data_IF_414616203245
#
_entry.id   IF_414616203245
#
_cell.length_a   1.000
_cell.length_b   1.000
_cell.length_c   1.000
_cell.angle_alpha   90.00
_cell.angle_beta   90.00
_cell.angle_gamma   90.00
#
_symmetry.space_group_name_H-M   'P 1'
#
loop_
_entity.id
_entity.type
_entity.pdbx_description
1 polymer ?
#
# COMPACT_ATOMS: atom_id res chain seq x y z
N UNK A 1 9.72 11.61 12.57
CA UNK A 1 8.92 11.29 11.90
C UNK A 1 7.73 12.50 11.82
N UNK A 2 6.78 12.74 13.11
CA UNK A 2 5.71 13.36 13.72
C UNK A 2 5.93 14.73 13.37
N UNK A 3 7.49 15.04 13.78
CA UNK A 3 7.96 16.44 13.25
C UNK A 3 7.75 16.99 11.76
N UNK A 4 8.03 15.89 10.78
CA UNK A 4 8.65 16.62 9.60
C UNK A 4 6.97 16.69 9.25
N UNK A 5 5.63 16.00 9.79
CA UNK A 5 4.37 16.00 9.20
C UNK A 5 3.79 17.47 9.48
N UNK A 6 4.41 17.29 10.73
CA UNK A 6 3.85 18.74 11.34
C UNK A 6 4.28 19.89 10.91
N UNK A 7 5.57 19.76 10.50
CA UNK A 7 6.39 21.28 9.70
C UNK A 7 5.76 21.09 8.48
N UNK A 8 5.46 20.00 7.70
CA UNK A 8 4.82 20.56 6.04
C UNK A 8 6.09 20.04 5.62
N UNK A 9 7.29 19.65 5.87
CA UNK A 9 8.04 19.51 5.17
C UNK A 9 8.05 17.63 4.62
N UNK A 10 7.39 16.97 4.63
CA UNK A 10 7.25 15.72 4.24
C UNK A 10 6.47 16.26 3.28
N UNK A 11 5.61 17.23 2.71
CA UNK A 11 4.97 17.33 0.97
C UNK A 11 5.70 18.24 0.49
N UNK A 12 6.88 19.11 1.31
CA UNK A 12 7.86 19.73 0.37
C UNK A 12 9.00 18.82 -0.31
N UNK A 13 8.89 17.02 -0.06
CA UNK A 13 9.69 16.54 -0.79
C UNK A 13 9.48 16.64 -1.87
N UNK A 14 10.27 15.77 -2.72
CA UNK A 14 9.95 15.99 -4.10
C UNK A 14 9.69 14.66 -4.18
N UNK A 15 9.37 13.99 -5.56
CA UNK A 15 8.74 12.51 -5.65
C UNK A 15 9.60 11.57 -5.83
N UNK A 16 10.51 11.75 -6.10
CA UNK A 16 11.76 10.97 -6.39
C UNK A 16 12.87 11.04 -4.97
N UNK A 17 12.88 11.74 -4.36
CA UNK A 17 13.22 12.32 -2.88
C UNK A 17 12.33 10.78 -2.17
N UNK A 18 11.22 11.43 -1.81
CA UNK A 18 9.78 10.07 -1.71
C UNK A 18 10.21 8.78 -1.96
N UNK A 19 10.11 8.49 -2.96
CA UNK A 19 10.47 6.95 -3.47
C UNK A 19 11.54 6.63 -3.49
N UNK A 20 12.95 7.14 -3.36
CA UNK A 20 13.94 6.99 -2.96
C UNK A 20 14.09 6.68 -0.92
N UNK A 21 13.39 7.33 -0.20
CA UNK A 21 13.13 6.73 0.93
C UNK A 21 12.06 5.67 1.45
N UNK A 22 11.24 5.58 0.44
CA UNK A 22 10.12 4.72 0.43
C UNK A 22 10.83 3.22 0.24
N UNK A 23 11.45 3.42 -0.90
CA UNK A 23 12.11 2.04 -1.52
C UNK A 23 13.14 1.79 -0.77
N UNK A 24 13.92 2.33 -0.23
CA UNK A 24 14.95 2.17 0.91
C UNK A 24 14.05 1.18 1.95
N UNK A 25 13.41 1.76 2.51
CA UNK A 25 12.79 1.17 3.91
C UNK A 25 12.20 -0.22 3.45
N UNK A 26 11.48 -0.63 2.02
CA UNK A 26 10.68 -1.52 2.08
C UNK A 26 11.84 -2.85 1.86
N UNK A 27 12.85 -2.22 1.51
CA UNK A 27 13.94 -3.37 1.34
C UNK A 27 14.69 -3.72 2.54
N UNK A 28 14.33 -3.36 3.81
CA UNK A 28 14.66 -3.16 4.87
C UNK A 28 13.91 -4.66 5.32
N UNK A 29 14.76 -5.50 6.74
CA UNK A 29 14.47 -6.86 7.09
C UNK A 29 12.62 -6.90 7.39
N UNK A 30 12.19 -5.06 7.84
CA UNK A 30 10.92 -5.59 8.77
C UNK A 30 10.19 -3.97 8.02
N UNK A 31 10.07 -4.30 6.52
CA UNK A 31 9.27 -3.30 5.67
C UNK A 31 7.75 -2.70 6.19
N UNK A 32 7.02 -3.94 6.93
CA UNK A 32 5.91 -3.57 7.59
C UNK A 32 5.54 -2.34 8.56
N UNK A 33 7.11 -2.43 9.36
CA UNK A 33 7.24 -1.90 10.71
C UNK A 33 7.62 -0.19 10.03
N UNK A 34 8.13 0.15 8.96
CA UNK A 34 8.21 1.26 8.31
C UNK A 34 6.89 2.44 7.85
N UNK A 35 5.84 0.80 7.00
CA UNK A 35 4.35 1.60 7.32
C UNK A 35 3.79 2.04 8.42
N UNK A 36 3.71 1.06 9.57
CA UNK A 36 2.66 1.23 10.70
C UNK A 36 3.52 2.49 11.06
N UNK A 37 4.60 2.74 11.51
CA UNK A 37 5.30 4.14 12.49
C UNK A 37 4.41 5.12 11.54
N UNK A 38 4.66 5.32 9.63
CA UNK A 38 4.32 6.08 9.38
C UNK A 38 2.23 6.53 9.64
N UNK A 39 1.86 5.15 9.76
CA UNK A 39 0.61 5.27 10.53
C UNK A 39 0.43 6.03 11.44
N UNK A 40 1.02 5.18 12.32
CA UNK A 40 0.83 6.03 13.74
C UNK A 40 1.30 7.33 13.84
N UNK A 41 2.15 7.85 13.16
CA UNK A 41 2.25 9.60 13.02
C UNK A 41 1.68 10.29 12.08
N UNK A 42 0.67 9.49 11.77
CA UNK A 42 -0.33 10.46 10.92
C UNK A 42 0.42 10.57 9.15
N UNK A 43 1.85 10.24 8.78
CA UNK A 43 2.05 10.54 7.44
C UNK A 43 1.60 9.61 7.00
N UNK A 44 1.42 8.00 6.81
CA UNK A 44 0.97 7.70 5.95
C UNK A 44 -0.23 7.75 5.16
N UNK A 45 -1.22 8.80 5.54
CA UNK A 45 -2.47 9.42 5.28
C UNK A 45 -1.97 10.88 4.50
N UNK A 46 -1.12 11.19 4.54
CA UNK A 46 -0.75 12.41 3.69
C UNK A 46 0.36 11.91 2.76
N UNK A 47 1.24 10.75 2.72
CA UNK A 47 2.21 10.57 1.71
C UNK A 47 1.52 9.52 0.67
N UNK A 48 0.66 8.40 1.30
CA UNK A 48 0.15 7.35 0.60
C UNK A 48 -1.62 6.96 1.51
N UNK A 49 -2.76 7.98 0.87
CA UNK A 49 -3.76 8.09 1.48
C UNK A 49 -4.48 6.97 1.40
N UNK A 50 -4.45 6.44 -0.21
CA UNK A 50 -4.71 4.79 -0.58
C UNK A 50 -4.47 3.70 0.29
N UNK A 51 -3.40 3.94 0.99
CA UNK A 51 -2.85 2.84 1.94
C UNK A 51 -3.29 3.01 3.00
N UNK A 52 -3.60 4.27 3.47
CA UNK A 52 -3.87 4.29 4.88
C UNK A 52 -5.51 4.15 4.69
N UNK A 53 -6.57 4.04 3.62
CA UNK A 53 -7.85 3.59 3.98
C UNK A 53 -7.81 1.90 3.87
N UNK A 54 -6.74 1.60 3.45
CA UNK A 54 -7.08 0.25 3.66
C UNK A 54 -7.03 -0.04 5.45
N UNK A 55 -6.88 0.23 6.30
CA UNK A 55 -6.55 -0.19 7.68
C UNK A 55 -8.27 0.46 7.87
N UNK A 56 -9.09 -0.87 9.01
CA UNK A 56 -10.19 -0.57 8.90
C UNK A 56 -11.39 -1.26 8.21
N UNK A 57 -10.73 -1.59 7.11
CA UNK A 57 -11.51 -2.65 5.92
C UNK A 57 -11.81 -3.96 6.29
N UNK A 58 -12.70 -4.46 6.61
CA UNK A 58 -12.94 -6.24 6.95
C UNK A 58 -12.24 -6.54 5.30
N UNK A 59 -11.60 -8.04 5.45
CA UNK A 59 -11.48 -8.87 4.71
C UNK A 59 -12.96 -9.32 4.49
N UNK A 60 -13.35 -10.49 2.90
CA UNK A 60 -14.34 -10.67 2.77
C UNK A 60 -14.53 -12.41 3.90
N UNK A 61 -15.15 -12.56 4.26
CA UNK A 61 -15.52 -13.77 5.58
C UNK A 61 -14.88 -15.34 5.31
N UNK A 62 -14.88 -15.07 3.96
CA UNK A 62 -14.26 -16.60 3.13
C UNK A 62 -13.03 -16.68 3.84
N UNK A 63 -12.13 -15.37 3.86
CA UNK A 63 -10.94 -15.36 3.93
C UNK A 63 -10.38 -15.62 5.29
N UNK A 64 -10.57 -13.85 5.93
CA UNK A 64 -10.60 -13.53 6.98
C UNK A 64 -11.14 -12.32 7.87
N UNK A 65 -12.49 -12.81 8.00
CA UNK A 65 -13.27 -11.78 8.59
C UNK A 65 -13.19 -10.53 9.49
N UNK A 66 -12.18 -11.16 10.46
CA UNK A 66 -11.82 -10.34 11.86
C UNK A 66 -10.55 -10.02 11.22
N UNK A 67 -9.98 -10.04 10.45
CA UNK A 67 -8.42 -9.15 9.87
C UNK A 67 -8.65 -8.23 9.09
N UNK A 68 -8.31 -6.72 9.58
CA UNK A 68 -8.76 -6.07 8.31
C UNK A 68 -7.60 -5.87 7.39
N UNK A 69 -7.82 -5.20 5.97
CA UNK A 69 -7.48 -5.44 5.07
C UNK A 69 -5.91 -4.58 4.90
N UNK A 70 -5.85 -3.60 6.04
CA UNK A 70 -4.50 -3.20 6.04
C UNK A 70 -3.60 -3.69 6.91
N UNK A 71 -3.75 -4.37 7.56
CA UNK A 71 -3.44 -5.48 8.75
C UNK A 71 -2.69 -6.39 7.86
N UNK A 72 -3.88 -7.10 7.13
CA UNK A 72 -3.30 -7.81 5.63
C UNK A 72 -2.27 -7.54 4.84
N UNK A 73 -2.25 -6.71 4.55
CA UNK A 73 -1.45 -5.38 3.77
C UNK A 73 0.01 -5.55 4.05
N UNK A 74 -0.38 -5.40 5.34
CA UNK A 74 1.09 -5.22 6.65
C UNK A 74 1.82 -7.15 6.78
N UNK A 75 1.27 -7.96 6.95
CA UNK A 75 1.50 -9.20 6.72
C UNK A 75 2.26 -9.64 5.61
N UNK A 76 1.39 -9.44 3.69
CA UNK A 76 1.79 -10.03 2.89
C UNK A 76 3.05 -9.23 2.55
N UNK A 77 3.40 -7.66 3.58
CA UNK A 77 4.50 -7.53 2.87
C UNK A 77 5.54 -8.12 3.92
N UNK A 78 5.30 -8.55 5.01
CA UNK A 78 6.32 -8.94 6.20
C UNK A 78 7.05 -10.23 5.42
N UNK A 79 5.78 -11.52 4.91
CA UNK A 79 6.14 -12.32 4.45
C UNK A 79 6.94 -12.03 2.96
N UNK A 80 6.71 -11.34 2.02
CA UNK A 80 7.79 -11.16 1.10
C UNK A 80 9.24 -10.45 1.67
N UNK A 81 9.40 -9.85 2.48
CA UNK A 81 10.82 -9.31 3.35
C UNK A 81 11.15 -10.55 3.61
N UNK A 82 10.42 -11.71 4.67
CA UNK A 82 11.14 -13.23 5.35
C UNK A 82 11.48 -13.72 3.61
N UNK A 83 11.12 -13.88 2.94
CA UNK A 83 11.15 -14.48 1.64
C UNK A 83 12.21 -13.65 0.74
N UNK A 84 12.77 -12.62 1.09
CA UNK A 84 13.31 -11.91 0.43
C UNK A 84 13.57 -11.56 -1.19
N UNK A 85 12.37 -11.15 -1.42
CA UNK A 85 11.77 -10.53 -2.18
C UNK A 85 12.68 -9.39 -3.19
N UNK A 86 12.26 -9.09 -4.44
CA UNK A 86 12.85 -7.84 -4.71
C UNK A 86 11.94 -6.30 -4.52
N UNK A 87 12.41 -5.78 -5.15
CA UNK A 87 11.56 -4.27 -4.25
C UNK A 87 10.15 -4.59 -5.36
N UNK A 88 10.62 -4.94 -6.44
CA UNK A 88 9.02 -4.83 -7.64
C UNK A 88 8.23 -5.48 -6.92
N UNK A 89 8.36 -6.85 -6.28
CA UNK A 89 7.27 -7.76 -5.32
C UNK A 89 7.03 -6.61 -4.47
N UNK A 90 7.41 -6.59 -3.75
CA UNK A 90 7.32 -5.79 -2.14
C UNK A 90 6.27 -5.05 -2.88
N UNK A 91 7.13 -3.82 -3.81
CA UNK A 91 5.91 -2.79 -3.99
C UNK A 91 4.55 -3.31 -4.55
N UNK A 92 4.05 -4.42 -4.90
CA UNK A 92 3.42 -4.74 -5.40
C UNK A 92 2.36 -5.46 -4.05
N UNK A 93 2.96 -6.05 -3.70
CA UNK A 93 2.55 -6.57 -2.14
C UNK A 93 1.79 -5.37 -1.69
N UNK A 94 2.40 -4.09 -1.22
CA UNK A 94 2.13 -3.12 -0.79
C UNK A 94 0.69 -2.52 -1.22
N UNK A 95 0.72 -2.48 -3.00
CA UNK A 95 -0.40 -1.86 -3.46
C UNK A 95 -1.23 -2.74 -4.31
N UNK A 96 -1.21 -4.22 -4.09
CA UNK A 96 -1.71 -5.02 -4.48
C UNK A 96 -4.09 -5.04 -4.46
N UNK A 97 -4.09 -4.68 -2.64
CA UNK A 97 -5.56 -4.23 -2.83
C UNK A 97 -5.81 -3.25 -2.53
N UNK A 98 -5.26 -2.19 -3.38
CA UNK A 98 -5.73 -0.61 -2.85
C UNK A 98 -7.17 -0.45 -3.20
N UNK A 99 -7.78 -1.46 -3.72
CA UNK A 99 -9.39 -0.71 -4.46
C UNK A 99 -10.14 -1.51 -3.19
N UNK A 100 -9.73 -2.51 -2.57
CA UNK A 100 -10.55 -2.60 -1.56
C UNK A 100 -10.91 -1.42 -0.61
N UNK A 101 -10.15 -0.16 -0.40
CA UNK A 101 -10.58 1.00 0.44
C UNK A 101 -11.76 1.91 0.24
N UNK A 102 -11.80 1.44 -1.59
CA UNK A 102 -13.12 2.00 -1.61
C UNK A 102 -14.60 1.40 -2.15
N UNK A 103 -14.43 0.29 -1.15
CA UNK A 103 -15.62 -0.61 -1.05
C UNK A 103 -17.07 0.18 -0.43
N UNK A 104 -18.26 0.35 -1.47
CA UNK A 104 -19.37 1.05 -0.62
C UNK A 104 -19.37 0.03 0.91
N UNK A 105 -19.99 0.58 2.07
CA UNK A 105 -20.26 0.13 2.83
C UNK A 105 -21.05 -0.72 2.80
N UNK A 106 -22.37 -0.66 1.90
CA UNK A 106 -23.28 -1.39 1.83
C UNK A 106 -23.27 -2.54 1.37
N UNK A 107 -21.83 -2.94 0.64
CA UNK A 107 -21.74 -3.75 -0.01
C UNK A 107 -19.88 -4.81 0.46
N UNK A 108 -20.14 -4.31 1.71
CA UNK A 108 -18.77 -4.56 2.58
C UNK A 108 -19.30 -6.35 3.47
N UNK A 109 -18.27 -7.65 3.79
CA UNK A 109 -16.96 -7.62 2.83
C UNK A 109 -16.87 -7.70 2.02
N UNK A 110 -18.10 -7.77 0.92
CA UNK A 110 -17.77 -8.07 -0.64
C UNK A 110 -17.17 -7.31 -1.39
N UNK A 111 -16.11 -7.31 -2.21
CA UNK A 111 -15.15 -6.42 -2.68
C UNK A 111 -15.20 -6.62 -3.89
N UNK A 112 -16.77 -6.62 -4.49
CA UNK A 112 -16.55 -6.69 -6.04
C UNK A 112 -16.30 -5.42 -6.89
N UNK A 113 -15.40 -6.05 -7.74
CA UNK A 113 -14.77 -5.07 -9.01
C UNK A 113 -13.66 -4.08 -8.10
N UNK A 114 -13.26 -4.59 -6.93
CA UNK A 114 -12.40 -3.84 -6.47
C UNK A 114 -10.79 -3.97 -6.97
N UNK A 115 -10.46 -4.52 -8.24
CA UNK A 115 -9.13 -4.86 -8.70
C UNK A 115 -9.48 -3.74 -9.84
N UNK A 116 -10.70 -3.56 -10.61
CA UNK A 116 -10.48 -2.45 -11.65
C UNK A 116 -9.94 -0.99 -10.52
N UNK A 117 -11.64 -0.59 -9.42
CA UNK A 117 -10.73 0.25 -8.76
C UNK A 117 -9.57 0.45 -8.34
N UNK A 118 -8.77 -0.55 -7.84
CA UNK A 118 -7.17 -0.42 -7.49
C UNK A 118 -6.35 -0.09 -8.40
N UNK A 119 -6.73 -0.82 -9.85
CA UNK A 119 -5.98 -0.41 -10.83
C UNK A 119 -5.27 1.21 -11.30
N UNK A 120 -6.79 1.91 -10.99
CA UNK A 120 -6.93 3.65 -10.99
C UNK A 120 -5.99 4.00 -9.78
N UNK A 121 -5.67 3.27 -8.46
CA UNK A 121 -5.18 3.72 -7.52
C UNK A 121 -4.00 3.69 -7.70
N UNK A 122 -3.60 2.39 -7.78
CA UNK A 122 -2.45 1.77 -8.19
C UNK A 122 -1.13 2.70 -9.19
N UNK A 123 -2.16 3.30 -9.90
CA UNK A 123 -1.64 3.98 -11.43
C UNK A 123 -1.18 4.96 -10.61
N UNK A 124 -2.36 5.74 -9.95
CA UNK A 124 -2.03 7.39 -9.44
C UNK A 124 -1.00 7.39 -8.23
N UNK A 125 -0.55 6.74 -7.82
CA UNK A 125 0.30 6.15 -6.39
C UNK A 125 1.53 5.96 -7.58
N UNK A 126 1.84 5.16 -8.38
CA UNK A 126 3.22 5.16 -9.17
C UNK A 126 3.13 6.27 -9.78
N UNK A 127 2.31 7.35 -10.26
CA UNK A 127 2.69 8.45 -11.12
C UNK A 127 3.44 9.27 -9.95
N UNK A 128 2.94 9.46 -8.63
CA UNK A 128 2.97 10.30 -7.43
C UNK A 128 3.88 9.94 -7.55
N UNK A 129 5.11 9.64 -6.80
CA UNK A 129 6.41 9.07 -6.68
C UNK A 129 7.30 8.83 -7.84
N UNK A 130 6.49 9.38 -9.30
CA UNK A 130 7.59 8.64 -10.43
C UNK A 130 8.20 7.42 -10.16
N UNK A 131 7.67 6.27 -9.74
CA UNK A 131 8.03 5.05 -9.94
C UNK A 131 8.72 3.91 -10.55
N UNK A 132 10.22 3.57 -10.90
CA UNK A 132 10.32 2.92 -11.59
C UNK A 132 9.53 2.24 -12.71
N UNK A 133 9.68 1.59 -13.56
CA UNK A 133 9.06 1.19 -14.80
C UNK A 133 8.18 -0.21 -14.22
N UNK A 134 9.44 -1.20 -14.18
CA UNK A 134 9.34 -2.60 -13.74
C UNK A 134 8.67 -2.32 -12.49
N UNK A 135 8.53 -1.53 -11.20
CA UNK A 135 7.87 -1.45 -10.23
C UNK A 135 6.38 -1.55 -10.25
N UNK A 136 6.42 -0.25 -11.60
CA UNK A 136 4.94 0.03 -11.85
C UNK A 136 4.29 -1.52 -12.74
N UNK A 137 4.54 -1.76 -13.12
CA UNK A 137 4.16 -3.00 -14.36
C UNK A 137 3.68 -4.09 -13.38
N UNK A 138 5.03 -4.29 -12.71
CA UNK A 138 4.32 -5.51 -11.49
C UNK A 138 3.54 -5.65 -10.81
N UNK A 139 3.02 -4.54 -9.89
CA UNK A 139 1.87 -4.11 -9.12
C UNK A 139 1.09 -4.20 -9.93
N UNK A 140 0.58 -3.12 -11.22
CA UNK A 140 -0.31 -3.13 -12.28
C UNK A 140 -0.72 -4.75 -12.20
N UNK A 141 0.13 -5.35 -12.97
CA UNK A 141 -0.20 -6.93 -12.90
C UNK A 141 -0.76 -7.94 -11.79
N UNK A 142 -0.24 -7.60 -10.62
CA UNK A 142 -0.91 -8.17 -9.49
C UNK A 142 -1.84 -7.81 -8.90
N UNK A 143 -2.51 -6.29 -9.02
CA UNK A 143 -2.92 -5.77 -8.64
C UNK A 143 -4.78 -6.58 -9.50
N UNK A 144 -4.14 -6.45 -11.13
CA UNK A 144 -5.19 -6.89 -11.95
C UNK A 144 -5.61 -8.40 -11.67
N UNK A 145 -4.42 -9.21 -11.36
CA UNK A 145 -4.89 -10.93 -11.47
C UNK A 145 -4.82 -11.68 -10.11
N UNK A 146 -4.67 -10.78 -8.76
CA UNK A 146 -4.42 -11.69 -8.30
C UNK A 146 -5.50 -11.94 -7.35
N UNK A 147 -6.41 -12.09 -7.54
CA UNK A 147 -7.79 -12.42 -7.04
C UNK A 147 -8.49 -13.55 -7.94
N UNK A 148 -7.45 -14.08 -8.94
CA UNK A 148 -7.92 -14.90 -10.10
C UNK A 148 -7.36 -16.05 -9.94
#
# INVERSE_FOLDING_TARGET
MRQLSESGELEALTPERSWKEISRALMEDQPQVFIQVLRDCDALKTLMPEVDALFGVPQPEAHHPEIDTGVHTLSVLEQAALHKQPLTVRWACLLHDLGKGLTPVDKLPQHIAHEHRGLKLIKAVNERFKVPKDCQELALLVGQYHTH
#
